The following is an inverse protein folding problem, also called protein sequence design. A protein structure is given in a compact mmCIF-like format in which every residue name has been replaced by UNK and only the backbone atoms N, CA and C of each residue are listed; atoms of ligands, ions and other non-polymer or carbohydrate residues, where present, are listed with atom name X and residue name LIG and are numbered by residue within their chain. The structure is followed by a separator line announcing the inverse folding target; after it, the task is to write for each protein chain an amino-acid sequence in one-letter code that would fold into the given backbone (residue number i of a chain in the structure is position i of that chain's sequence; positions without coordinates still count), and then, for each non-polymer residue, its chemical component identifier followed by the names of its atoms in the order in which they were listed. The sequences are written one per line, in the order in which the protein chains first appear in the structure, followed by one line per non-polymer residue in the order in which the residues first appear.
data_IF_504248335010
#
_entry.id   IF_504248335010
#
_cell.length_a   1.000
_cell.length_b   1.000
_cell.length_c   1.000
_cell.angle_alpha   90.00
_cell.angle_beta   90.00
_cell.angle_gamma   90.00
#
_symmetry.space_group_name_H-M   'P 1'
#
loop_
_entity.id
_entity.type
_entity.pdbx_description
1 polymer ?
#
# COMPACT_ATOMS: atom_id res chain seq x y z
N UNK A 1 -51.16 -0.42 39.80
CA UNK A 1 -49.96 -1.07 40.67
C UNK A 1 -48.75 -0.33 40.20
N UNK A 2 -48.60 1.02 41.13
CA UNK A 2 -47.07 1.35 41.81
C UNK A 2 -45.86 1.28 40.70
N UNK A 3 -45.46 2.14 40.48
CA UNK A 3 -44.75 3.29 40.73
C UNK A 3 -43.73 3.49 41.06
N UNK A 4 -42.76 4.45 41.07
CA UNK A 4 -41.94 5.12 40.38
C UNK A 4 -40.52 5.58 40.82
N UNK A 5 -39.43 5.68 40.40
CA UNK A 5 -38.19 6.78 40.43
C UNK A 5 -37.88 7.77 42.57
N UNK A 6 -37.16 7.48 43.00
CA UNK A 6 -36.38 9.05 42.77
C UNK A 6 -35.06 8.89 42.72
N UNK A 7 -34.14 10.15 42.26
CA UNK A 7 -34.57 10.87 41.87
C UNK A 7 -33.02 12.26 42.05
N UNK A 8 -32.38 13.02 41.59
CA UNK A 8 -32.00 14.48 42.65
C UNK A 8 -31.82 15.35 41.33
N UNK A 9 -32.36 16.67 41.67
CA UNK A 9 -32.35 17.89 40.47
C UNK A 9 -31.72 18.79 41.35
N UNK A 10 -31.34 20.18 40.94
CA UNK A 10 -30.27 20.86 41.28
C UNK A 10 -30.23 22.19 42.15
N UNK A 11 -29.19 23.16 42.11
CA UNK A 11 -29.06 24.72 42.85
C UNK A 11 -27.57 24.50 42.94
N UNK A 12 -27.42 25.90 41.93
CA UNK A 12 -27.48 27.36 42.46
C UNK A 12 -25.96 28.32 42.80
N UNK A 13 -25.72 29.02 42.21
CA UNK A 13 -24.94 30.15 42.70
C UNK A 13 -24.70 30.44 44.10
N UNK A 14 -23.70 31.32 44.59
CA UNK A 14 -23.80 32.21 45.58
C UNK A 14 -22.36 33.21 45.47
N UNK A 15 -22.01 34.52 44.86
CA UNK A 15 -21.04 35.32 45.02
C UNK A 15 -20.98 35.99 45.95
N UNK A 16 -19.54 36.13 46.24
CA UNK A 16 -19.18 37.72 46.96
C UNK A 16 -17.46 37.94 46.62
N UNK A 17 -17.75 39.24 45.81
CA UNK A 17 -16.36 40.20 45.83
C UNK A 17 -15.84 40.80 46.53
N UNK A 18 -14.35 40.91 46.22
CA UNK A 18 -13.91 42.34 46.76
C UNK A 18 -12.82 42.56 45.74
N UNK A 19 -12.95 44.10 45.73
CA UNK A 19 -11.59 44.43 44.73
C UNK A 19 -10.27 44.71 45.20
N UNK A 20 -9.39 45.22 44.65
CA UNK A 20 -8.51 46.22 43.48
C UNK A 20 -7.45 45.89 43.07
N UNK A 21 -7.24 47.16 42.30
CA UNK A 21 -5.67 47.21 41.99
C UNK A 21 -5.64 47.63 40.54
N UNK A 22 -5.64 48.85 39.59
CA UNK A 22 -5.17 48.86 38.39
C UNK A 22 -4.28 50.13 38.56
N UNK A 23 -3.34 49.45 37.14
CA UNK A 23 -2.66 50.29 36.47
C UNK A 23 -2.34 50.11 35.12
N UNK A 24 -2.61 51.11 34.29
CA UNK A 24 -2.84 51.20 32.64
C UNK A 24 -1.59 50.96 31.57
N UNK A 25 -1.44 50.72 30.37
CA UNK A 25 -0.77 50.80 29.13
C UNK A 25 -1.50 50.66 28.41
N UNK A 26 -0.88 51.42 27.06
CA UNK A 26 -2.26 52.18 25.90
C UNK A 26 -2.03 51.18 24.63
N UNK A 27 -3.26 51.59 24.08
CA UNK A 27 -4.12 51.49 23.29
C UNK A 27 -2.69 51.44 21.97
N UNK A 28 -2.44 50.73 21.03
CA UNK A 28 -1.64 50.01 20.00
C UNK A 28 -2.47 49.98 19.05
N UNK A 29 -2.21 50.41 17.91
CA UNK A 29 -2.88 50.15 16.59
C UNK A 29 -2.88 48.85 15.67
N UNK A 30 -3.93 47.80 15.76
CA UNK A 30 -3.56 46.50 14.57
C UNK A 30 -2.97 46.70 13.54
N UNK A 31 -1.67 46.09 13.08
CA UNK A 31 -1.27 45.87 11.96
C UNK A 31 -2.61 45.00 11.09
N UNK A 32 -2.58 45.72 9.80
CA UNK A 32 -3.44 44.58 9.12
C UNK A 32 -2.86 43.47 8.67
N UNK A 33 -4.23 42.94 8.80
CA UNK A 33 -3.74 41.44 7.82
C UNK A 33 -3.16 41.46 6.29
N UNK A 34 -2.58 40.89 6.05
CA UNK A 34 -1.62 40.58 5.26
C UNK A 34 -2.13 39.04 4.46
N UNK A 35 -2.62 38.78 3.42
CA UNK A 35 -3.32 37.63 3.09
C UNK A 35 -1.89 36.95 2.91
N UNK A 36 -1.87 35.50 3.86
CA UNK A 36 -0.50 34.62 3.27
C UNK A 36 -1.12 34.52 1.95
N UNK A 37 -0.17 34.47 0.95
CA UNK A 37 -0.26 33.91 -0.38
C UNK A 37 0.16 32.17 0.21
N UNK A 38 -0.97 31.47 -0.45
CA UNK A 38 -0.93 30.57 -0.40
C UNK A 38 0.58 30.10 -1.16
N UNK A 39 0.94 29.00 -0.40
CA UNK A 39 2.10 28.39 -1.50
C UNK A 39 1.65 27.45 -2.42
N UNK A 40 2.09 27.82 -3.78
CA UNK A 40 1.86 26.97 -5.18
C UNK A 40 2.05 25.57 -4.69
N UNK A 41 1.10 24.72 -4.57
CA UNK A 41 1.11 23.60 -4.19
C UNK A 41 1.50 22.50 -5.15
N UNK A 42 2.64 23.29 -6.30
CA UNK A 42 2.79 22.22 -7.73
C UNK A 42 4.03 22.14 -7.67
N UNK A 43 4.67 22.57 -6.51
CA UNK A 43 6.56 22.68 -6.69
C UNK A 43 7.43 22.75 -5.31
N UNK A 44 6.82 21.14 -5.16
CA UNK A 44 7.46 20.36 -4.09
C UNK A 44 8.40 19.27 -4.68
N UNK A 45 10.09 18.80 -4.79
CA UNK A 45 10.70 18.06 -4.93
C UNK A 45 10.36 16.63 -4.46
N UNK A 46 10.76 15.72 -5.13
CA UNK A 46 10.44 14.54 -4.88
C UNK A 46 9.06 13.76 -5.11
N UNK A 47 8.30 14.54 -5.77
CA UNK A 47 6.84 13.78 -6.34
C UNK A 47 6.57 13.70 -7.92
N UNK A 48 6.83 12.37 -8.14
CA UNK A 48 6.57 11.79 -9.55
C UNK A 48 4.96 12.60 -10.03
N UNK A 49 5.01 13.42 -10.62
CA UNK A 49 3.61 14.18 -11.12
C UNK A 49 3.16 13.66 -12.46
N UNK A 50 2.03 12.73 -11.74
CA UNK A 50 1.32 11.90 -12.71
C UNK A 50 0.31 12.82 -13.30
N UNK A 51 0.33 13.34 -14.52
CA UNK A 51 -0.33 14.38 -15.40
C UNK A 51 -1.54 13.88 -15.89
N UNK A 52 -2.74 14.39 -15.42
CA UNK A 52 -3.65 13.58 -15.31
C UNK A 52 -4.12 12.33 -14.24
N UNK A 53 -5.46 12.06 -14.20
CA UNK A 53 -6.31 10.81 -13.20
C UNK A 53 -6.88 12.11 -12.34
N UNK A 54 -7.25 13.29 -12.51
CA UNK A 54 -8.62 13.77 -11.87
C UNK A 54 -9.24 13.72 -11.94
N UNK A 55 -10.25 14.51 -10.92
CA UNK A 55 -12.15 13.70 -11.27
C UNK A 55 -12.44 14.64 -12.14
N UNK A 56 -11.59 15.83 -12.75
CA UNK A 56 -12.48 17.06 -13.89
C UNK A 56 -12.10 16.12 -15.51
N UNK A 57 -10.88 14.75 -15.59
CA UNK A 57 -10.37 14.41 -16.47
C UNK A 57 -11.86 13.26 -17.09
N UNK A 58 -12.63 13.19 -15.79
CA UNK A 58 -13.23 12.10 -16.35
C UNK A 58 -14.98 12.48 -16.22
N UNK A 59 -14.64 14.17 -15.38
CA UNK A 59 -15.95 14.22 -15.67
C UNK A 59 -17.31 14.27 -14.42
N UNK A 60 -16.48 14.03 -13.46
CA UNK A 60 -16.95 12.76 -12.36
C UNK A 60 -18.25 13.73 -11.60
N UNK A 61 -18.22 15.14 -11.85
CA UNK A 61 -19.79 15.79 -11.46
C UNK A 61 -20.59 15.98 -12.28
N UNK A 62 -20.31 15.72 -13.33
CA UNK A 62 -21.47 15.36 -14.44
C UNK A 62 -22.42 14.33 -14.51
N UNK A 63 -20.91 12.91 -14.03
CA UNK A 63 -21.34 11.81 -14.25
C UNK A 63 -22.23 11.24 -13.06
N UNK A 64 -22.12 11.92 -12.09
CA UNK A 64 -22.74 12.08 -10.25
C UNK A 64 -24.13 12.62 -10.54
N UNK A 65 -24.42 13.72 -10.74
CA UNK A 65 -25.60 14.71 -11.44
C UNK A 65 -26.31 13.66 -12.43
N UNK A 66 -25.82 13.00 -13.67
CA UNK A 66 -26.76 12.22 -14.55
C UNK A 66 -27.02 10.48 -13.42
N UNK A 67 -26.03 10.22 -13.22
CA UNK A 67 -26.53 8.92 -12.28
C UNK A 67 -28.04 9.16 -11.27
N UNK A 68 -27.63 10.25 -10.24
CA UNK A 68 -28.54 10.14 -9.38
C UNK A 68 -30.21 10.87 -10.64
N UNK A 69 -29.77 10.97 -11.31
CA UNK A 69 -31.14 12.00 -12.40
C UNK A 69 -31.61 10.40 -12.89
N UNK A 70 -30.94 9.55 -13.84
CA UNK A 70 -31.00 8.13 -14.53
C UNK A 70 -32.03 7.69 -12.92
N UNK A 71 -31.51 7.28 -11.32
CA UNK A 71 -31.86 6.80 -10.83
C UNK A 71 -33.37 7.30 -10.34
N UNK A 72 -33.91 8.33 -10.49
CA UNK A 72 -34.68 9.31 -10.50
C UNK A 72 -35.70 8.94 -11.58
N UNK A 73 -35.54 7.83 -12.69
CA UNK A 73 -36.33 8.16 -13.77
C UNK A 73 -36.05 9.02 -14.73
N UNK A 74 -35.24 10.21 -15.10
CA UNK A 74 -34.67 10.79 -15.77
C UNK A 74 -34.14 9.72 -17.37
N UNK A 75 -34.93 9.63 -18.41
CA UNK A 75 -34.27 8.67 -19.34
C UNK A 75 -33.25 9.10 -20.00
N UNK A 76 -33.15 10.40 -20.54
CA UNK A 76 -31.70 11.61 -21.11
C UNK A 76 -30.94 10.90 -20.39
N UNK A 77 -30.62 11.21 -19.04
CA UNK A 77 -29.34 11.25 -18.10
C UNK A 77 -29.00 9.42 -17.88
N UNK A 78 -29.75 8.70 -17.94
CA UNK A 78 -29.37 6.74 -17.95
C UNK A 78 -29.30 6.52 -19.19
N UNK A 79 -29.39 7.39 -20.72
CA UNK A 79 -29.40 7.09 -22.08
C UNK A 79 -27.15 8.40 -22.15
N UNK A 80 -27.04 8.81 -21.02
CA UNK A 80 -25.30 9.43 -21.21
C UNK A 80 -24.54 8.54 -19.85
N UNK A 81 -25.57 8.18 -18.90
CA UNK A 81 -24.02 6.94 -18.38
C UNK A 81 -23.12 6.36 -19.55
N UNK A 82 -22.11 6.21 -19.07
CA UNK A 82 -21.20 4.56 -19.16
C UNK A 82 -21.88 3.27 -19.66
N UNK A 83 -21.22 2.77 -20.77
CA UNK A 83 -22.14 1.53 -20.69
C UNK A 83 -21.22 0.59 -19.75
N UNK A 84 -20.08 0.76 -19.53
CA UNK A 84 -19.15 -0.07 -18.26
C UNK A 84 -19.26 1.04 -17.31
N UNK A 85 -19.36 -0.27 -16.00
CA UNK A 85 -20.08 0.12 -14.84
C UNK A 85 -18.64 0.71 -14.16
N UNK A 86 -17.56 0.49 -14.37
CA UNK A 86 -16.18 0.31 -13.81
C UNK A 86 -15.25 1.81 -14.55
N UNK A 87 -14.83 2.28 -13.96
CA UNK A 87 -13.80 3.19 -14.73
C UNK A 87 -12.73 3.59 -13.58
N UNK A 88 -11.56 2.93 -14.28
CA UNK A 88 -10.03 3.15 -13.74
C UNK A 88 -8.76 4.03 -14.26
N UNK A 89 -8.20 5.31 -13.50
CA UNK A 89 -6.80 5.10 -13.98
C UNK A 89 -5.65 4.29 -13.87
N UNK A 90 -5.11 4.06 -14.79
CA UNK A 90 -3.65 3.11 -15.19
C UNK A 90 -2.81 4.29 -15.11
N UNK A 91 -1.77 4.00 -14.05
CA UNK A 91 -0.79 4.77 -13.66
C UNK A 91 0.25 3.93 -14.27
N UNK A 92 1.54 5.13 -14.94
CA UNK A 92 2.46 4.87 -15.47
C UNK A 92 2.07 4.44 -17.15
N UNK A 93 0.84 4.63 -17.65
CA UNK A 93 -0.34 4.64 -19.10
C UNK A 93 -0.84 5.65 -19.02
N UNK A 94 -0.60 6.97 -17.89
CA UNK A 94 -1.58 7.69 -17.85
C UNK A 94 -2.93 8.52 -18.36
N UNK A 95 -3.60 7.59 -18.31
CA UNK A 95 -5.05 7.01 -18.75
C UNK A 95 -6.01 6.66 -17.74
N UNK A 96 -7.41 6.98 -18.05
CA UNK A 96 -8.52 6.48 -17.79
C UNK A 96 -8.86 5.30 -19.05
N UNK A 97 -9.38 3.71 -18.36
CA UNK A 97 -9.96 2.94 -18.99
C UNK A 97 -11.32 2.54 -18.59
N UNK A 98 -12.44 1.69 -18.93
CA UNK A 98 -13.90 1.69 -19.06
C UNK A 98 -13.76 0.14 -18.45
N UNK A 99 -14.14 -0.32 -18.29
CA UNK A 99 -14.37 -1.98 -17.87
C UNK A 99 -15.72 -2.35 -17.76
N UNK A 100 -16.41 -3.78 -18.24
CA UNK A 100 -17.52 -4.18 -17.54
C UNK A 100 -17.51 -4.90 -16.29
N UNK A 101 -16.42 -5.08 -15.57
CA UNK A 101 -16.38 -5.75 -13.84
C UNK A 101 -15.69 -4.99 -13.50
N UNK A 102 -15.41 -5.54 -12.23
CA UNK A 102 -14.05 -5.52 -11.17
C UNK A 102 -14.12 -6.83 -10.55
N UNK A 103 -12.88 -7.27 -10.96
CA UNK A 103 -11.80 -6.94 -11.48
C UNK A 103 -11.90 -7.34 -12.84
N UNK A 104 -11.07 -7.09 -13.88
CA UNK A 104 -11.24 -7.09 -15.24
C UNK A 104 -11.55 -8.43 -15.77
N UNK A 105 -12.79 -9.11 -16.81
CA UNK A 105 -12.70 -10.27 -16.92
C UNK A 105 -12.18 -11.44 -17.62
N UNK A 106 -10.96 -10.44 -17.83
CA UNK A 106 -9.65 -10.36 -19.03
C UNK A 106 -8.31 -11.07 -17.65
N UNK A 107 -8.71 -10.27 -16.67
CA UNK A 107 -7.65 -10.85 -15.81
C UNK A 107 -7.35 -11.69 -14.76
N UNK A 108 -5.48 -12.10 -14.94
CA UNK A 108 -5.57 -13.15 -14.45
C UNK A 108 -4.49 -13.26 -13.44
N UNK A 109 -4.22 -14.02 -12.25
CA UNK A 109 -3.63 -13.95 -11.25
C UNK A 109 -1.97 -14.99 -11.44
N UNK A 110 -0.86 -13.91 -11.13
CA UNK A 110 0.50 -14.39 -11.75
C UNK A 110 1.35 -14.04 -10.01
N UNK A 111 1.34 -15.55 -9.85
CA UNK A 111 2.64 -16.45 -8.45
C UNK A 111 3.61 -15.67 -8.92
N UNK A 112 4.41 -14.19 -8.33
CA UNK A 112 5.42 -14.04 -8.74
C UNK A 112 6.83 -14.91 -7.24
N UNK A 113 7.38 -15.75 -6.95
CA UNK A 113 8.14 -16.91 -6.14
C UNK A 113 9.03 -15.88 -5.14
N UNK A 114 8.97 -15.64 -4.20
CA UNK A 114 10.47 -15.42 -3.27
C UNK A 114 11.81 -16.53 -3.35
N UNK A 115 12.58 -15.85 -3.44
CA UNK A 115 13.59 -16.89 -4.00
C UNK A 115 15.22 -16.17 -2.85
N UNK A 116 15.72 -17.39 -2.45
CA UNK A 116 17.19 -17.21 -2.06
C UNK A 116 18.05 -15.82 -2.55
N UNK A 117 18.68 -15.06 -1.89
CA UNK A 117 19.73 -14.09 -2.40
C UNK A 117 18.71 -12.75 -2.37
N UNK A 118 17.89 -13.31 -2.51
CA UNK A 118 16.32 -11.58 -2.45
C UNK A 118 16.10 -11.42 -3.64
N UNK A 119 15.66 -12.74 -4.24
CA UNK A 119 15.26 -12.56 -5.71
C UNK A 119 13.58 -12.72 -5.92
N UNK A 120 13.33 -12.15 -7.34
CA UNK A 120 11.65 -12.13 -6.74
C UNK A 120 11.26 -13.21 -8.27
N UNK A 121 11.28 -14.62 -8.44
CA UNK A 121 11.41 -14.69 -9.71
C UNK A 121 9.35 -14.88 -9.67
N UNK A 122 9.99 -14.42 -11.51
CA UNK A 122 9.04 -14.17 -11.89
C UNK A 122 7.71 -15.31 -12.33
N UNK A 123 6.72 -15.30 -12.72
CA UNK A 123 6.00 -16.72 -13.23
C UNK A 123 6.82 -17.30 -14.01
N UNK A 124 6.31 -18.67 -14.83
CA UNK A 124 7.43 -19.05 -15.89
C UNK A 124 6.32 -19.24 -16.23
N UNK A 125 6.88 -19.17 -17.50
CA UNK A 125 5.42 -19.30 -18.70
C UNK A 125 5.18 -21.09 -18.60
N UNK A 126 4.29 -20.99 -18.54
CA UNK A 126 2.91 -22.07 -17.55
C UNK A 126 2.11 -21.70 -16.32
N UNK A 127 1.25 -21.70 -16.72
CA UNK A 127 0.02 -22.39 -15.87
C UNK A 127 0.33 -22.75 -14.74
N UNK A 128 0.07 -22.11 -13.36
CA UNK A 128 0.08 -22.80 -12.09
C UNK A 128 -0.15 -25.04 -12.32
N UNK A 129 0.71 -25.29 -12.44
CA UNK A 129 0.42 -26.60 -12.51
C UNK A 129 1.25 -27.56 -11.04
N UNK A 130 1.21 -28.18 -10.70
CA UNK A 130 1.84 -28.62 -9.02
C UNK A 130 3.12 -28.83 -9.63
N UNK A 131 3.97 -28.58 -8.94
CA UNK A 131 5.18 -28.73 -9.08
C UNK A 131 5.95 -30.43 -9.63
N UNK A 132 6.49 -30.62 -10.49
CA UNK A 132 7.12 -32.00 -11.22
C UNK A 132 8.54 -31.08 -10.93
N UNK A 133 9.55 -31.83 -10.81
CA UNK A 133 10.83 -31.63 -10.71
C UNK A 133 11.83 -31.56 -12.40
N UNK A 134 12.36 -30.55 -12.38
CA UNK A 134 13.06 -30.27 -13.59
C UNK A 134 14.28 -30.24 -13.17
N UNK A 135 14.99 -30.99 -13.66
CA UNK A 135 16.78 -31.59 -13.82
C UNK A 135 17.77 -29.60 -14.07
N UNK A 136 18.07 -29.47 -13.28
CA UNK A 136 18.94 -28.17 -13.73
C UNK A 136 19.46 -28.00 -15.14
N UNK A 137 19.43 -26.66 -15.75
CA UNK A 137 20.67 -26.80 -16.44
C UNK A 137 20.62 -25.17 -16.03
N UNK A 138 21.77 -24.41 -16.07
CA UNK A 138 22.47 -23.81 -15.86
C UNK A 138 23.04 -23.27 -17.65
N UNK A 139 22.73 -21.88 -17.91
CA UNK A 139 23.22 -20.98 -18.40
C UNK A 139 22.47 -19.49 -18.33
N UNK A 140 23.64 -18.35 -18.01
CA UNK A 140 24.96 -18.35 -18.43
C UNK A 140 24.49 -16.89 -18.74
N UNK A 141 25.33 -16.03 -17.67
CA UNK A 141 25.20 -14.59 -18.00
C UNK A 141 24.39 -13.45 -18.04
N UNK A 142 24.41 -12.64 -17.43
CA UNK A 142 24.18 -11.10 -17.81
C UNK A 142 24.99 -10.51 -16.55
N UNK A 143 25.09 -9.03 -17.11
CA UNK A 143 26.08 -8.39 -16.88
C UNK A 143 26.47 -7.59 -15.34
N UNK A 144 27.29 -7.68 -14.77
CA UNK A 144 27.86 -6.58 -13.08
C UNK A 144 27.04 -5.49 -13.08
N UNK A 145 26.36 -4.64 -12.70
CA UNK A 145 26.08 -3.57 -11.91
C UNK A 145 26.59 -4.25 -10.62
N UNK A 146 27.77 -2.73 -10.50
CA UNK A 146 28.48 -2.65 -9.20
C UNK A 146 27.90 -3.02 -7.52
N UNK A 147 28.52 -3.64 -6.87
CA UNK A 147 27.94 -3.88 -5.54
C UNK A 147 27.93 -2.92 -4.52
N UNK A 148 27.48 -2.18 -4.00
CA UNK A 148 27.18 -1.31 -2.78
C UNK A 148 26.00 -1.59 -2.53
N UNK A 149 26.13 -2.09 -0.60
CA UNK A 149 25.25 -2.22 0.05
C UNK A 149 24.18 -3.25 0.04
N UNK A 150 24.90 -4.77 0.65
CA UNK A 150 24.70 -5.98 1.11
C UNK A 150 23.99 -5.90 2.50
N UNK A 151 22.27 -5.11 2.69
CA UNK A 151 22.09 -5.77 4.15
C UNK A 151 22.10 -6.85 4.38
N UNK A 152 22.35 -7.16 5.40
CA UNK A 152 23.05 -8.60 6.43
C UNK A 152 22.20 -9.08 6.53
N UNK A 153 21.11 -9.95 5.56
CA UNK A 153 20.59 -11.27 5.42
C UNK A 153 21.04 -12.04 5.16
N UNK A 154 21.75 -13.05 6.48
CA UNK A 154 21.97 -14.31 5.95
C UNK A 154 21.13 -14.85 5.40
N UNK A 155 21.64 -15.02 3.84
CA UNK A 155 20.50 -15.93 3.14
C UNK A 155 20.82 -17.62 3.07
N UNK A 156 20.39 -18.37 4.35
CA UNK A 156 20.48 -19.68 4.10
C UNK A 156 19.51 -20.26 3.06
N UNK A 157 20.34 -21.70 2.69
CA UNK A 157 18.98 -22.07 1.71
C UNK A 157 17.76 -22.22 2.09
N UNK A 158 16.45 -21.63 1.59
CA UNK A 158 15.29 -21.69 2.05
C UNK A 158 14.04 -20.68 2.64
N UNK A 159 15.48 -19.78 3.51
CA UNK A 159 14.47 -18.51 4.21
C UNK A 159 15.35 -17.56 4.21
N UNK A 160 14.63 -16.02 4.40
CA UNK A 160 15.20 -14.87 4.27
C UNK A 160 14.46 -14.36 6.14
N UNK A 161 15.56 -14.00 6.91
CA UNK A 161 15.49 -13.22 8.05
C UNK A 161 15.65 -11.81 8.55
N UNK A 162 15.46 -11.35 8.91
CA UNK A 162 15.54 -9.83 9.80
C UNK A 162 14.81 -9.75 11.22
N UNK A 163 15.41 -8.78 11.78
CA UNK A 163 15.28 -8.86 13.05
C UNK A 163 14.36 -7.17 13.72
N UNK A 164 13.20 -7.21 13.79
CA UNK A 164 12.08 -6.21 14.13
C UNK A 164 12.68 -5.54 15.34
N UNK A 165 12.82 -4.83 15.66
CA UNK A 165 12.75 -3.77 16.89
C UNK A 165 11.67 -2.83 17.23
N UNK A 166 10.78 -3.09 18.26
CA UNK A 166 9.77 -1.71 18.14
C UNK A 166 10.01 -0.53 18.96
N UNK A 167 11.63 -0.45 19.21
CA UNK A 167 11.79 0.88 19.93
C UNK A 167 12.58 1.54 18.33
N UNK A 168 12.88 1.28 17.37
CA UNK A 168 12.90 1.95 16.26
C UNK A 168 12.46 1.21 14.76
N UNK A 169 11.23 1.32 14.95
CA UNK A 169 10.16 0.51 13.98
C UNK A 169 10.66 1.40 12.38
N UNK A 170 10.38 0.45 11.21
CA UNK A 170 10.13 0.79 10.12
C UNK A 170 9.42 2.17 9.32
N UNK A 171 9.84 3.31 9.04
CA UNK A 171 9.15 4.20 8.98
C UNK A 171 8.42 3.98 7.47
N UNK A 172 7.26 4.91 7.16
CA UNK A 172 5.77 4.83 7.15
C UNK A 172 6.55 6.41 5.70
N UNK A 173 7.03 5.59 4.67
CA UNK A 173 6.98 6.81 3.18
C UNK A 173 5.81 6.18 2.02
N UNK A 174 5.27 7.21 2.45
CA UNK A 174 3.65 7.30 0.92
C UNK A 174 2.49 6.63 1.56
N UNK A 175 1.80 5.76 0.52
CA UNK A 175 0.66 4.91 0.63
C UNK A 175 -0.70 5.48 0.91
N UNK A 176 -1.26 5.32 1.65
CA UNK A 176 -2.97 5.34 1.90
C UNK A 176 -2.77 6.03 3.04
N UNK A 177 -1.74 6.78 2.95
CA UNK A 177 -1.97 7.88 4.48
C UNK A 177 -2.93 8.98 4.62
N UNK A 178 -3.69 8.49 5.59
CA UNK A 178 -4.68 9.61 5.66
C UNK A 178 -4.59 10.61 6.85
N UNK A 179 -3.77 10.46 7.97
CA UNK A 179 -3.63 11.62 8.52
C UNK A 179 -2.76 12.19 8.12
N UNK A 180 -1.79 13.60 8.34
CA UNK A 180 -1.18 14.30 8.61
C UNK A 180 -1.17 14.98 7.33
N UNK A 181 0.34 15.63 7.14
CA UNK A 181 0.66 16.37 5.60
C UNK A 181 -0.27 15.65 3.83
N UNK A 182 -1.12 16.05 3.54
CA UNK A 182 -0.97 15.54 2.29
C UNK A 182 0.21 15.10 1.26
N UNK A 183 1.21 15.71 1.15
CA UNK A 183 2.41 14.79 1.38
C UNK A 183 2.88 14.13 1.47
N UNK A 184 2.22 13.10 2.73
CA UNK A 184 3.13 12.02 3.11
C UNK A 184 2.25 10.84 2.46
N UNK A 185 1.54 11.10 1.31
CA UNK A 185 0.18 9.97 0.55
C UNK A 185 1.17 10.28 -0.95
N UNK A 186 0.66 8.63 -1.39
CA UNK A 186 0.60 8.45 -2.27
C UNK A 186 2.13 7.90 -2.67
N UNK A 187 2.42 7.89 -4.19
CA UNK A 187 3.75 6.99 -4.17
C UNK A 187 5.08 7.82 -3.49
N UNK A 188 5.72 7.16 -3.15
CA UNK A 188 6.98 7.40 -2.50
C UNK A 188 8.34 7.14 -2.82
N UNK A 189 9.50 7.35 -3.05
CA UNK A 189 10.66 6.28 -3.45
C UNK A 189 11.05 5.50 -1.99
N UNK A 190 10.89 4.40 -2.09
CA UNK A 190 11.11 3.55 -0.92
C UNK A 190 12.97 3.04 -0.64
N UNK A 191 13.74 3.73 -1.35
CA UNK A 191 15.27 3.32 -1.06
C UNK A 191 15.80 3.46 0.14
N UNK A 192 15.02 4.95 1.07
CA UNK A 192 15.80 5.11 2.71
C UNK A 192 15.15 3.87 3.35
N UNK A 193 13.72 3.30 2.61
CA UNK A 193 13.44 2.44 3.65
C UNK A 193 13.88 0.82 2.95
N UNK A 194 14.42 0.70 2.01
CA UNK A 194 14.94 -0.40 1.69
C UNK A 194 16.63 -0.99 2.12
N UNK A 195 17.04 0.61 2.31
CA UNK A 195 18.52 0.41 2.80
C UNK A 195 18.37 -0.04 4.58
N UNK A 196 17.49 0.07 5.20
CA UNK A 196 17.78 -1.02 6.41
C UNK A 196 17.58 -2.07 6.53
N UNK A 197 18.35 -2.87 8.02
CA UNK A 197 18.89 -3.68 7.75
C UNK A 197 17.51 -4.88 8.44
N UNK A 198 16.44 -4.58 8.69
CA UNK A 198 15.34 -4.65 8.99
C UNK A 198 14.28 -4.65 8.06
N UNK A 199 14.35 -4.82 6.74
CA UNK A 199 13.59 -4.62 5.21
C UNK A 199 14.14 -5.63 4.84
N UNK A 200 13.91 -7.17 4.29
CA UNK A 200 14.05 -8.23 3.62
C UNK A 200 13.36 -7.64 2.30
N UNK A 201 14.57 -7.70 1.27
CA UNK A 201 13.89 -7.04 0.06
C UNK A 201 14.17 -8.39 -1.00
N UNK A 202 12.91 -8.60 -2.03
CA UNK A 202 13.58 -9.12 -3.03
C UNK A 202 12.58 -8.49 -4.32
N UNK A 203 13.97 -9.07 -5.84
CA UNK A 203 13.53 -7.71 -6.13
C UNK A 203 13.70 -9.02 -7.89
N UNK A 204 12.99 -8.75 -9.05
CA UNK A 204 13.12 -9.37 -10.17
C UNK A 204 14.00 -9.55 -11.13
N UNK A 205 14.18 -10.06 -12.03
CA UNK A 205 14.82 -9.38 -13.22
C UNK A 205 13.99 -8.24 -14.27
N UNK A 206 15.04 -7.78 -14.64
CA UNK A 206 13.83 -6.55 -15.57
C UNK A 206 13.13 -6.98 -16.42
N UNK A 207 11.73 -6.97 -16.58
CA UNK A 207 10.92 -7.14 -17.28
C UNK A 207 11.44 -7.20 -18.87
N UNK A 208 10.94 -8.02 -19.54
CA UNK A 208 11.21 -8.32 -20.80
C UNK A 208 10.31 -7.55 -21.78
N UNK A 209 9.05 -7.29 -21.12
CA UNK A 209 7.83 -6.92 -21.46
C UNK A 209 7.28 -5.92 -20.55
N UNK A 210 6.50 -5.41 -21.12
CA UNK A 210 5.66 -4.26 -20.26
C UNK A 210 4.66 -5.01 -19.18
N UNK A 211 4.14 -5.15 -18.21
CA UNK A 211 3.62 -5.46 -17.55
C UNK A 211 2.74 -4.72 -17.05
N UNK A 212 0.50 -4.98 -17.23
CA UNK A 212 -0.05 -4.05 -16.26
C UNK A 212 -0.77 -4.85 -15.17
N UNK A 213 -0.81 -4.35 -14.05
CA UNK A 213 -1.17 -5.21 -12.67
C UNK A 213 -2.25 -4.23 -12.71
N UNK A 214 -3.37 -4.97 -12.62
CA UNK A 214 -5.06 -4.28 -12.44
C UNK A 214 -5.77 -5.23 -11.45
N UNK A 215 -5.85 -5.01 -10.19
CA UNK A 215 -7.00 -5.85 -9.29
C UNK A 215 -6.50 -5.69 -7.94
N UNK A 216 -6.34 -6.59 -7.31
CA UNK A 216 -6.02 -7.21 -6.04
C UNK A 216 -4.48 -7.49 -5.86
N UNK A 217 -4.14 -7.40 -4.67
CA UNK A 217 -2.40 -7.46 -5.00
C UNK A 217 -2.53 -8.00 -3.52
N UNK A 218 -1.80 -9.53 -3.04
CA UNK A 218 -1.70 -9.69 -1.76
C UNK A 218 -0.46 -10.80 -1.90
N UNK A 219 0.04 -11.24 -0.40
CA UNK A 219 0.95 -11.74 -0.46
C UNK A 219 0.63 -12.75 0.41
N UNK A 220 1.42 -14.26 -0.17
CA UNK A 220 0.83 -15.58 0.52
C UNK A 220 2.15 -16.08 0.94
N UNK A 221 2.30 -16.31 2.02
CA UNK A 221 4.08 -16.52 2.97
C UNK A 221 4.09 -17.43 4.02
N UNK A 222 4.42 -18.38 4.31
CA UNK A 222 5.63 -18.72 5.30
C UNK A 222 6.19 -18.01 6.36
N UNK A 223 5.62 -17.49 7.45
CA UNK A 223 6.44 -16.81 7.91
C UNK A 223 6.16 -17.11 9.34
N UNK A 224 7.64 -17.02 10.28
CA UNK A 224 8.03 -17.47 11.62
C UNK A 224 8.60 -15.94 12.21
N UNK A 225 7.91 -16.07 13.92
CA UNK A 225 8.72 -15.28 14.26
C UNK A 225 9.09 -15.86 16.04
N UNK A 226 9.89 -15.67 16.76
CA UNK A 226 10.64 -16.06 17.90
C UNK A 226 9.43 -15.35 19.35
N UNK A 227 8.26 -14.88 18.78
CA UNK A 227 7.66 -14.39 19.61
C UNK A 227 6.35 -14.85 19.47
N UNK A 228 4.96 -14.48 20.07
CA UNK A 228 3.58 -15.54 20.17
C UNK A 228 2.87 -14.85 19.18
N UNK A 229 2.91 -13.21 18.85
CA UNK A 229 2.66 -12.36 17.82
C UNK A 229 3.90 -11.66 17.20
N UNK A 230 3.47 -10.94 15.80
CA UNK A 230 4.28 -10.09 14.95
C UNK A 230 3.65 -9.45 14.13
N UNK A 231 4.27 -7.73 13.30
CA UNK A 231 3.46 -7.81 12.07
C UNK A 231 4.28 -8.44 11.12
N UNK A 232 3.43 -8.44 9.93
CA UNK A 232 4.47 -8.60 8.66
C UNK A 232 3.33 -7.40 7.74
N UNK A 233 4.42 -6.64 7.59
CA UNK A 233 4.42 -5.50 6.47
C UNK A 233 5.12 -5.86 5.12
N UNK A 234 4.08 -5.38 4.27
CA UNK A 234 4.55 -6.17 2.42
C UNK A 234 4.39 -5.02 1.62
N UNK A 235 5.07 -4.31 1.06
CA UNK A 235 5.18 -3.22 0.23
C UNK A 235 5.52 -4.02 -1.07
N UNK A 236 4.72 -3.33 -2.24
CA UNK A 236 5.04 -3.96 -3.93
C UNK A 236 5.71 -2.56 -4.34
N UNK A 237 6.79 -2.75 -5.09
CA UNK A 237 7.18 -1.23 -5.43
C UNK A 237 7.35 -1.65 -6.97
N UNK A 238 7.93 -0.72 -7.87
CA UNK A 238 8.33 -0.29 -9.20
C UNK A 238 9.64 -0.05 -9.37
N UNK A 239 10.75 -1.01 -9.48
CA UNK A 239 12.22 -0.28 -9.58
C UNK A 239 12.58 0.07 -10.95
N UNK A 240 12.93 1.38 -11.23
CA UNK A 240 13.35 2.05 -12.39
C UNK A 240 14.62 1.61 -13.17
N UNK A 241 14.92 1.50 -14.05
CA UNK A 241 15.85 1.54 -14.69
C UNK A 241 17.44 2.38 -14.05
N UNK A 242 16.86 3.54 -13.37
CA UNK A 242 18.08 4.29 -12.90
C UNK A 242 18.36 3.79 -11.27
N UNK A 243 17.10 2.68 -10.79
CA UNK A 243 17.26 2.64 -9.54
C UNK A 243 16.37 2.95 -8.24
N UNK A 244 15.51 4.29 -8.83
CA UNK A 244 14.58 4.81 -8.00
C UNK A 244 13.05 3.94 -7.47
N UNK A 245 12.83 3.55 -6.82
CA UNK A 245 11.79 2.28 -5.79
C UNK A 245 10.20 3.42 -5.50
N UNK A 246 9.96 3.10 -6.51
CA UNK A 246 8.53 3.74 -6.21
C UNK A 246 7.15 3.03 -5.72
N UNK A 247 6.55 3.29 -4.76
CA UNK A 247 5.68 2.72 -4.06
C UNK A 247 4.43 2.39 -4.56
N UNK A 248 4.19 1.27 -4.57
CA UNK A 248 2.51 0.78 -5.89
C UNK A 248 1.45 0.84 -4.97
N UNK A 249 1.92 -0.45 -4.01
CA UNK A 249 1.09 -0.87 -2.67
C UNK A 249 1.39 -1.30 -1.61
N UNK A 250 0.42 -1.70 -0.81
CA UNK A 250 1.41 -2.19 0.61
C UNK A 250 -0.09 -2.73 1.56
N UNK A 251 0.33 -3.57 2.50
CA UNK A 251 -0.46 -4.06 3.10
C UNK A 251 0.19 -4.31 4.91
N UNK A 252 -0.36 -4.77 5.83
CA UNK A 252 0.08 -5.26 6.95
C UNK A 252 -1.12 -6.34 7.53
N UNK A 253 -0.70 -7.69 7.84
CA UNK A 253 -1.27 -8.60 8.76
C UNK A 253 -0.32 -8.81 10.13
N UNK A 254 -1.04 -8.52 11.23
CA UNK A 254 -0.71 -8.89 12.47
C UNK A 254 -1.18 -10.40 12.64
N UNK A 255 0.63 -11.09 12.53
CA UNK A 255 0.44 -12.73 12.47
C UNK A 255 -0.41 -13.55 13.23
N UNK A 256 -1.29 -12.84 14.60
CA UNK A 256 -2.12 -14.16 15.26
C UNK A 256 -3.23 -13.53 14.71
N UNK A 257 -3.48 -13.13 13.27
CA UNK A 257 -4.71 -12.98 12.73
C UNK A 257 -4.51 -14.13 11.63
N UNK A 258 -3.54 -14.51 11.10
CA UNK A 258 -3.52 -15.43 9.94
C UNK A 258 -4.16 -16.32 9.84
N UNK A 259 -4.81 -17.06 10.68
CA UNK A 259 -6.13 -18.08 10.35
C UNK A 259 -7.50 -17.21 10.40
N UNK A 260 -7.50 -15.78 10.30
CA UNK A 260 -8.41 -15.07 10.04
C UNK A 260 -8.96 -14.00 11.06
N UNK A 261 -9.48 -12.59 10.58
CA UNK A 261 -9.15 -11.14 10.85
C UNK A 261 -10.24 -11.27 12.15
N UNK A 262 -10.91 -12.61 12.24
CA UNK A 262 -12.17 -12.03 13.41
C UNK A 262 -11.55 -13.10 14.93
N UNK A 263 -10.49 -13.28 15.16
CA UNK A 263 -9.62 -14.07 16.17
C UNK A 263 -8.30 -13.77 16.21
N UNK A 264 -8.14 -14.05 17.01
CA UNK A 264 -6.14 -13.56 17.26
C UNK A 264 -5.65 -15.21 18.18
N UNK A 265 -4.87 -16.02 17.13
CA UNK A 265 -4.11 -17.31 17.21
C UNK A 265 -3.22 -17.11 18.21
N UNK A 266 -2.65 -16.86 19.05
CA UNK A 266 -1.18 -17.03 19.57
C UNK A 266 -0.31 -17.75 18.75
N UNK A 267 1.29 -17.28 18.19
CA UNK A 267 1.73 -18.15 17.42
C UNK A 267 2.70 -18.68 18.38
N UNK A 268 3.36 -20.20 18.00
CA UNK A 268 4.09 -20.79 18.83
C UNK A 268 5.81 -20.34 18.12
N UNK A 269 6.16 -19.93 19.01
CA UNK A 269 7.76 -18.84 18.94
C UNK A 269 8.53 -20.24 17.90
N UNK A 270 9.15 -19.68 16.64
CA UNK A 270 10.07 -20.23 16.32
C UNK A 270 8.81 -21.26 14.84
N UNK A 271 7.62 -21.48 14.96
CA UNK A 271 6.94 -22.53 13.62
C UNK A 271 6.12 -21.59 12.72
N UNK A 272 6.31 -22.21 11.58
CA UNK A 272 5.93 -21.20 10.71
C UNK A 272 4.35 -21.39 10.70
N UNK A 273 3.78 -20.26 10.31
CA UNK A 273 2.45 -20.11 9.63
C UNK A 273 2.30 -19.52 8.31
N UNK A 274 1.06 -20.10 7.74
CA UNK A 274 0.72 -19.69 6.52
C UNK A 274 0.06 -18.43 6.70
N UNK A 275 0.64 -17.15 6.03
CA UNK A 275 -0.14 -15.46 6.31
C UNK A 275 -0.39 -15.24 4.59
N UNK A 276 -1.63 -14.64 4.92
CA UNK A 276 -1.96 -13.63 3.39
C UNK A 276 -1.94 -12.42 4.09
N UNK A 277 -1.41 -11.45 3.64
CA UNK A 277 -1.32 -10.14 3.78
C UNK A 277 -2.14 -9.52 2.57
N UNK A 278 -3.47 -8.88 3.01
CA UNK A 278 -4.43 -8.20 1.66
C UNK A 278 -3.38 -6.94 1.46
N UNK A 279 -2.82 -6.79 0.30
CA UNK A 279 -2.14 -5.39 0.09
C UNK A 279 -3.10 -4.43 -1.43
N UNK A 280 -3.79 -4.79 -0.80
CA UNK A 280 -5.13 -4.04 -1.52
C UNK A 280 -5.59 -4.27 -3.14
N UNK A 281 -5.39 -3.14 -3.84
CA UNK A 281 -5.55 -3.00 -5.12
C UNK A 281 -5.19 -2.31 -5.82
N UNK A 282 -4.03 -2.14 -6.70
CA UNK A 282 -3.48 -1.18 -7.87
C UNK A 282 -3.86 -1.25 -9.37
N UNK A 283 -3.40 -0.12 -9.80
CA UNK A 283 -3.45 0.17 -11.62
C UNK A 283 -2.60 0.43 -12.24
N UNK A 284 -1.34 -0.28 -12.45
CA UNK A 284 -0.35 0.56 -13.08
C UNK A 284 -0.08 -0.63 -13.69
N UNK A 285 1.14 0.30 -15.11
CA UNK A 285 1.73 -0.29 -16.24
C UNK A 285 2.96 0.28 -16.18
N UNK A 286 3.54 -0.75 -15.51
CA UNK A 286 5.14 -0.71 -16.16
C UNK A 286 6.11 -1.22 -17.03
N UNK A 287 6.56 -0.48 -17.52
CA UNK A 287 7.74 -0.62 -18.49
C UNK A 287 8.69 -1.49 -18.84
N UNK A 288 9.10 -2.43 -20.26
CA UNK A 288 10.25 -3.28 -20.12
C UNK A 288 11.46 -2.18 -19.31
N UNK A 289 12.49 -3.16 -18.92
CA UNK A 289 13.32 -3.00 -18.25
C UNK A 289 13.17 -2.39 -16.59
N UNK A 290 11.86 -2.28 -16.23
CA UNK A 290 12.06 -1.81 -14.59
C UNK A 290 11.43 -3.12 -14.18
N UNK A 291 11.77 -3.05 -12.77
CA UNK A 291 11.17 -4.22 -11.73
C UNK A 291 9.94 -3.70 -11.09
N UNK A 292 9.89 -4.95 -10.37
CA UNK A 292 9.03 -5.36 -9.25
C UNK A 292 9.86 -6.11 -8.10
N UNK A 293 9.56 -5.28 -7.13
CA UNK A 293 10.37 -5.47 -6.04
C UNK A 293 9.20 -5.65 -4.65
N UNK A 294 9.08 -6.58 -4.08
CA UNK A 294 9.06 -6.59 -2.29
C UNK A 294 9.81 -6.46 -1.53
N UNK A 295 9.43 -5.39 -0.70
CA UNK A 295 9.54 -5.06 1.00
C UNK A 295 9.17 -6.09 1.88
N UNK A 296 9.23 -6.58 2.82
CA UNK A 296 8.52 -6.99 3.78
C UNK A 296 9.69 -6.70 5.14
N UNK A 297 8.45 -6.26 5.91
CA UNK A 297 9.19 -5.64 7.46
C UNK A 297 8.21 -5.48 8.22
N UNK A 298 8.64 -5.91 9.75
CA UNK A 298 8.23 -5.60 11.12
C UNK A 298 6.89 -4.69 11.72
N UNK A 299 7.38 -3.34 10.60
CA UNK A 299 6.24 -2.50 11.03
C UNK A 299 6.32 -1.75 9.50
N UNK A 300 5.23 -0.63 10.00
CA UNK A 300 5.34 0.80 8.85
C UNK A 300 4.68 1.62 9.57
N UNK A 301 5.30 2.23 10.33
CA UNK A 301 4.85 3.30 11.27
C UNK A 301 4.95 4.88 10.67
N UNK A 302 4.17 5.59 10.87
CA UNK A 302 2.64 5.55 11.53
C UNK A 302 1.29 5.32 11.59
N UNK A 303 1.54 5.24 10.20
CA UNK A 303 0.49 4.31 9.29
C UNK A 303 -0.47 2.97 9.95
N UNK A 304 0.62 2.39 10.72
CA UNK A 304 0.16 0.83 11.56
C UNK A 304 0.91 1.52 12.77
N UNK A 305 -0.40 1.05 14.20
CA UNK A 305 0.68 1.10 15.34
C UNK A 305 1.80 -0.02 15.55
N UNK A 306 2.60 -0.24 16.42
CA UNK A 306 3.86 -1.19 16.24
C UNK A 306 3.97 -2.19 16.87
N UNK A 307 3.78 -3.47 16.27
CA UNK A 307 3.48 -4.70 17.22
C UNK A 307 4.92 -4.69 17.98
N UNK A 308 4.30 -4.32 19.66
CA UNK A 308 5.40 -5.03 20.79
C UNK A 308 4.92 -6.53 21.48
N UNK A 309 5.09 -7.16 20.92
CA UNK A 309 4.59 -8.95 21.78
C UNK A 309 5.68 -9.11 22.37
N UNK A 310 6.84 -8.72 22.95
CA UNK A 310 7.98 -9.00 23.87
C UNK A 310 8.40 -7.83 24.76
N UNK A 311 7.76 -7.44 24.85
CA UNK A 311 7.64 -5.92 26.06
C UNK A 311 9.00 -5.01 25.99
N UNK A 312 9.06 -4.53 24.68
CA UNK A 312 10.06 -3.90 23.87
C UNK A 312 11.34 -5.12 23.89
N UNK A 313 11.11 -6.00 23.49
CA UNK A 313 12.43 -6.62 22.86
C UNK A 313 12.21 -7.23 21.68
N UNK A 314 13.37 -6.83 20.74
CA UNK A 314 13.04 -7.25 19.25
C UNK A 314 13.03 -8.56 18.84
N UNK A 315 12.40 -9.04 18.06
CA UNK A 315 11.66 -9.85 17.35
C UNK A 315 12.07 -10.45 16.09
N UNK A 316 12.62 -11.51 16.54
CA UNK A 316 13.77 -12.04 15.08
C UNK A 316 12.50 -12.80 13.86
N UNK A 317 12.58 -12.23 12.91
CA UNK A 317 11.47 -12.60 11.98
C UNK A 317 12.03 -13.52 10.57
N UNK A 318 11.66 -14.79 9.94
CA UNK A 318 11.54 -15.14 9.08
C UNK A 318 10.66 -15.32 8.33
N UNK A 319 10.43 -15.53 6.52
CA UNK A 319 9.89 -15.89 5.78
C UNK A 319 10.61 -16.57 4.90
N UNK A 320 9.71 -18.22 4.87
CA UNK A 320 10.19 -19.27 4.19
C UNK A 320 9.88 -19.25 2.90
N UNK A 321 10.63 -19.64 2.06
CA UNK A 321 10.56 -20.02 0.56
C UNK A 321 11.72 -20.93 -0.01
N UNK A 322 11.76 -22.37 0.33
CA UNK A 322 12.40 -23.27 0.34
C UNK A 322 11.08 -24.08 -0.78
N UNK A 323 11.16 -25.58 -1.52
CA UNK A 323 10.17 -26.25 -2.13
C UNK A 323 9.02 -26.35 -1.36
N UNK A 324 9.16 -26.58 -0.22
CA UNK A 324 7.76 -27.21 0.90
C UNK A 324 6.86 -25.39 1.55
N UNK A 325 7.64 -24.81 1.33
CA UNK A 325 6.99 -23.54 1.15
C UNK A 325 7.24 -22.36 0.57
N UNK A 326 6.50 -22.66 -0.72
CA UNK A 326 6.59 -21.83 -1.94
C UNK A 326 6.01 -20.05 -1.84
N UNK A 327 6.39 -19.54 -1.04
CA UNK A 327 6.15 -17.81 -0.21
C UNK A 327 6.14 -17.33 -1.71
N UNK A 328 4.62 -16.20 -2.08
CA UNK A 328 4.90 -15.62 -3.07
C UNK A 328 4.25 -14.70 -3.05
N UNK A 329 4.45 -13.48 -4.17
CA UNK A 329 3.31 -12.60 -4.01
C UNK A 329 2.58 -12.49 -5.37
N UNK A 330 0.65 -12.50 -5.11
CA UNK A 330 0.10 -12.81 -6.00
C UNK A 330 0.03 -11.40 -6.56
N UNK A 331 -0.01 -10.80 -8.15
CA UNK A 331 -0.52 -9.85 -8.68
C UNK A 331 -1.92 -9.86 -9.84
N UNK A 332 -2.83 -9.05 -10.28
CA UNK A 332 -3.92 -9.29 -10.57
C UNK A 332 -3.31 -8.85 -12.27
N UNK A 333 -2.91 -9.41 -13.33
CA UNK A 333 -2.40 -8.81 -14.45
C UNK A 333 -3.94 -8.92 -15.43
N UNK A 334 -3.69 -7.87 -16.68
CA UNK A 334 -4.66 -7.89 -17.72
C UNK A 334 -3.49 -7.30 -19.20
N UNK A 335 -3.98 -7.54 -20.17
CA UNK A 335 -3.50 -7.06 -21.62
C UNK A 335 -4.09 -5.73 -21.64
N UNK A 336 -3.52 -4.55 -20.96
CA UNK A 336 -3.68 -3.07 -21.88
C UNK A 336 -3.75 -3.11 -22.73
N UNK A 337 -3.48 -3.46 -24.11
CA UNK A 337 -3.91 -3.19 -25.53
C UNK A 337 -5.12 -3.71 -25.74
N UNK A 338 -5.64 -4.29 -25.16
CA UNK A 338 -7.61 -4.89 -25.14
C UNK A 338 -8.38 -3.63 -24.33
N UNK A 339 -7.94 -2.96 -23.70
CA UNK A 339 -8.57 -1.96 -22.70
C UNK A 339 -7.87 -0.50 -23.49
N UNK A 340 -8.99 0.32 -24.53
CA UNK A 340 -8.58 1.88 -24.76
C UNK A 340 -9.10 2.43 -23.94
N UNK A 341 -8.16 3.83 -24.51
CA UNK A 341 -8.36 5.12 -23.41
C UNK A 341 -10.21 5.16 -23.30
N UNK A 342 -10.92 5.57 -22.26
CA UNK A 342 -12.10 5.74 -21.86
C UNK A 342 -12.26 7.09 -22.27
N UNK A 343 -13.47 7.33 -23.11
CA UNK A 343 -13.67 8.72 -23.43
C UNK A 343 -13.86 9.47 -22.19
N UNK A 344 -13.66 11.17 -22.52
CA UNK A 344 -14.53 11.90 -21.49
C UNK A 344 -15.99 11.81 -21.50
N UNK A 345 -16.02 11.91 -19.80
CA UNK A 345 -18.06 11.90 -19.88
C UNK A 345 -18.62 13.31 -20.24
N UNK A 346 -19.62 13.02 -21.46
CA UNK A 346 -19.93 14.63 -22.14
C UNK A 346 -21.33 15.08 -21.80
N UNK A 347 -21.66 16.09 -21.62
CA UNK A 347 -22.31 16.86 -21.32
C UNK A 347 -23.00 17.05 -22.40
N UNK A 348 -22.84 16.53 -23.88
CA UNK A 348 -24.51 17.11 -24.98
C UNK A 348 -25.07 15.78 -25.43
#
# INVERSE_FOLDING_TARGET
MVRPVPGRHPAQLHGHGRRCGGAGTPRRRTPGHRPLDSPDLRRAPGRARLPGGGIDDVGLGELSLDFWKAVLGDAQAAARLPRDPVRVYIMGADRWIDLPAWPAPDAVEQAWHLGSGGILDAPGEGRIEPAAQSDGVTSGAADAVSPRERSAHEAAPGFTAWVHDPADPVPTAGGQMLMGPPEDAGPHDQRDVEARGDVAVFTSAPLTEPVTILGPVRLEAWVAADAVDAHLHAALTDVAPDGTSTLLTDGVLRLSAHAGLDRRDPLTPGEPVEAEVDMWATGVHLPAGHRLRLDLAGSNWPRYSVADPADGAPVAMRVLHDADHPSAVVVTTVDLTAHPAAPPHRVR
#
